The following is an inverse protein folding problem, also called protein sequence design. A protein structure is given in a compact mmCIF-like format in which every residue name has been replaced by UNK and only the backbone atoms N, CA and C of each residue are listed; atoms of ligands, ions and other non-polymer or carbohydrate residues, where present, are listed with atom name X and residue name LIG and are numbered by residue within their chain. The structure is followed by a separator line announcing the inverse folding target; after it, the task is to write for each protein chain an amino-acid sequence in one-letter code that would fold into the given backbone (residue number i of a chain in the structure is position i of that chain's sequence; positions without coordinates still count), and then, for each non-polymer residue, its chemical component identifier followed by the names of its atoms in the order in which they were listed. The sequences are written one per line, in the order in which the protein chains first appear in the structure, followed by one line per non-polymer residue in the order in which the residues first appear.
data_IF_785483587570
#
_entry.id   IF_785483587570
#
_cell.length_a   1.000
_cell.length_b   1.000
_cell.length_c   1.000
_cell.angle_alpha   90.00
_cell.angle_beta   90.00
_cell.angle_gamma   90.00
#
_symmetry.space_group_name_H-M   'P 1'
#
loop_
_entity.id
_entity.type
_entity.pdbx_description
1 polymer ?
#
# COMPACT_ATOMS: atom_id res chain seq x y z
N UNK A 1 -46.87 1.90 46.02
CA UNK A 1 -46.66 2.23 44.83
C UNK A 1 -45.23 3.02 44.61
N UNK A 2 -44.16 1.98 44.36
CA UNK A 2 -42.95 2.55 43.97
C UNK A 2 -42.74 3.15 42.55
N UNK A 3 -42.31 4.21 41.87
CA UNK A 3 -41.84 4.23 40.69
C UNK A 3 -40.92 2.96 40.16
N UNK A 4 -41.04 2.59 38.90
CA UNK A 4 -40.30 1.43 38.40
C UNK A 4 -38.80 2.17 37.83
N UNK A 5 -38.01 1.37 38.24
CA UNK A 5 -36.51 1.33 38.34
C UNK A 5 -35.40 1.10 37.48
N UNK A 6 -36.65 0.11 36.13
CA UNK A 6 -35.78 -0.32 35.05
C UNK A 6 -37.08 -0.31 33.73
N UNK A 7 -36.95 -0.16 32.37
CA UNK A 7 -37.24 -0.30 31.49
C UNK A 7 -38.18 -1.87 31.18
N UNK A 8 -37.58 -2.41 31.56
CA UNK A 8 -37.96 -4.12 31.92
C UNK A 8 -39.29 -4.23 32.69
N UNK A 9 -39.40 -3.74 33.90
CA UNK A 9 -40.12 -3.41 35.05
C UNK A 9 -41.44 -2.77 34.47
N UNK A 10 -40.78 -1.40 33.93
CA UNK A 10 -42.21 -1.11 32.77
C UNK A 10 -42.71 -1.74 31.95
N UNK A 11 -42.40 -2.17 31.08
CA UNK A 11 -42.83 -3.23 30.10
C UNK A 11 -43.42 -4.32 30.43
N UNK A 12 -42.67 -5.11 31.62
CA UNK A 12 -43.82 -6.14 32.88
C UNK A 12 -45.04 -5.46 33.34
N UNK A 13 -45.21 -4.38 33.84
CA UNK A 13 -46.23 -3.99 34.53
C UNK A 13 -47.45 -3.66 33.41
N UNK A 14 -46.95 -2.86 32.30
CA UNK A 14 -47.76 -2.93 31.33
C UNK A 14 -48.40 -4.19 30.43
N UNK A 15 -48.02 -5.22 30.38
CA UNK A 15 -48.36 -6.47 29.63
C UNK A 15 -49.03 -6.90 31.07
N UNK A 16 -48.79 -6.81 32.45
CA UNK A 16 -49.31 -7.79 33.89
C UNK A 16 -50.90 -6.85 33.75
N UNK A 17 -51.15 -5.32 33.37
CA UNK A 17 -52.24 -4.87 33.58
C UNK A 17 -53.27 -5.16 32.46
N UNK A 18 -52.60 -5.56 31.13
CA UNK A 18 -53.50 -6.03 29.72
C UNK A 18 -53.91 -7.56 30.31
N UNK A 19 -53.56 -8.11 31.32
CA UNK A 19 -54.33 -9.65 31.22
C UNK A 19 -54.58 -9.90 32.67
N UNK A 20 -54.88 -8.93 33.63
CA UNK A 20 -54.98 -9.62 34.86
C UNK A 20 -55.87 -8.54 35.39
N UNK A 21 -57.20 -8.54 35.52
CA UNK A 21 -58.24 -7.91 36.15
C UNK A 21 -58.35 -7.92 37.78
N UNK A 22 -57.54 -8.58 38.10
CA UNK A 22 -57.53 -8.29 39.68
C UNK A 22 -56.41 -7.50 40.07
N UNK A 23 -56.55 -7.18 41.80
CA UNK A 23 -55.83 -6.55 42.10
C UNK A 23 -54.71 -6.90 42.64
N UNK A 24 -53.80 -6.07 41.91
CA UNK A 24 -52.00 -6.87 41.78
C UNK A 24 -50.96 -6.00 42.94
N UNK A 25 -50.18 -6.59 43.28
CA UNK A 25 -49.08 -5.65 43.82
C UNK A 25 -47.98 -6.55 43.37
N UNK A 26 -46.69 -6.04 42.95
CA UNK A 26 -45.22 -6.69 42.52
C UNK A 26 -44.50 -5.76 43.20
N UNK A 27 -44.08 -6.15 44.52
CA UNK A 27 -42.56 -5.93 45.51
C UNK A 27 -41.32 -6.57 44.64
N UNK A 28 -40.76 -5.48 44.20
CA UNK A 28 -39.30 -5.89 43.90
C UNK A 28 -38.14 -5.59 44.56
N UNK A 29 -38.37 -5.45 45.86
CA UNK A 29 -37.42 -4.31 46.76
C UNK A 29 -36.80 -5.61 47.73
N UNK A 30 -37.35 -6.86 47.78
CA UNK A 30 -37.05 -7.36 49.20
C UNK A 30 -35.80 -8.54 48.41
N UNK A 31 -35.86 -9.16 47.44
CA UNK A 31 -34.61 -9.63 47.05
C UNK A 31 -34.44 -9.55 45.52
N UNK A 32 -32.86 -9.19 45.41
CA UNK A 32 -32.29 -8.92 43.84
C UNK A 32 -32.75 -10.29 43.04
N UNK A 33 -32.68 -11.76 43.21
CA UNK A 33 -33.09 -12.66 42.31
C UNK A 33 -34.06 -13.41 42.24
N UNK A 34 -35.57 -12.82 43.23
CA UNK A 34 -36.25 -13.21 42.65
C UNK A 34 -37.70 -11.81 42.52
N UNK A 35 -38.66 -12.09 41.23
CA UNK A 35 -39.56 -11.18 41.00
C UNK A 35 -40.34 -12.16 41.89
N UNK A 36 -41.63 -11.30 42.73
CA UNK A 36 -42.90 -11.72 43.56
C UNK A 36 -43.61 -10.75 42.66
N UNK A 37 -44.62 -11.62 42.49
CA UNK A 37 -46.31 -11.24 41.67
C UNK A 37 -46.63 -11.80 42.95
N UNK A 38 -48.12 -10.75 43.67
CA UNK A 38 -48.78 -11.30 44.44
C UNK A 38 -49.91 -10.90 43.79
N UNK A 39 -50.73 -12.17 43.49
CA UNK A 39 -52.53 -11.81 43.07
C UNK A 39 -53.02 -11.80 44.08
N UNK A 40 -54.13 -10.98 44.41
CA UNK A 40 -54.85 -11.28 45.31
C UNK A 40 -56.53 -11.74 44.44
N UNK A 41 -56.85 -12.61 45.45
CA UNK A 41 -58.24 -13.44 44.97
C UNK A 41 -58.98 -13.63 46.51
N UNK A 42 -60.39 -13.40 46.10
CA UNK A 42 -61.12 -13.32 46.88
C UNK A 42 -60.92 -14.25 48.21
N UNK A 43 -60.31 -15.67 48.07
CA UNK A 43 -60.34 -16.17 49.34
C UNK A 43 -58.45 -16.29 49.79
N UNK A 44 -58.04 -15.39 49.42
CA UNK A 44 -56.49 -15.55 50.10
C UNK A 44 -55.40 -14.52 48.85
N UNK A 45 -54.02 -14.52 49.33
CA UNK A 45 -52.95 -13.76 48.23
C UNK A 45 -52.33 -14.94 47.41
N UNK A 46 -52.33 -15.46 46.80
CA UNK A 46 -51.61 -16.25 45.67
C UNK A 46 -50.14 -15.56 45.37
N UNK A 47 -49.07 -16.02 46.24
CA UNK A 47 -47.61 -15.31 45.69
C UNK A 47 -46.54 -16.23 44.33
N UNK A 48 -46.69 -15.83 43.49
CA UNK A 48 -45.97 -16.33 42.41
C UNK A 48 -44.78 -16.27 42.23
N UNK A 49 -43.42 -16.89 42.14
CA UNK A 49 -42.38 -17.06 41.61
C UNK A 49 -41.32 -16.85 40.92
N UNK A 50 -41.08 -15.79 39.96
CA UNK A 50 -39.95 -16.05 39.05
C UNK A 50 -38.82 -15.89 39.22
N UNK A 51 -37.66 -16.16 38.51
CA UNK A 51 -36.44 -15.93 38.90
C UNK A 51 -36.04 -14.87 37.57
N UNK A 52 -35.37 -14.02 37.93
CA UNK A 52 -34.68 -12.68 37.35
C UNK A 52 -33.76 -13.10 36.62
N UNK A 53 -32.67 -14.16 36.84
CA UNK A 53 -31.51 -14.72 36.44
C UNK A 53 -31.35 -15.64 34.77
N UNK A 54 -32.53 -15.19 33.94
CA UNK A 54 -32.41 -15.33 33.00
C UNK A 54 -32.28 -13.95 32.34
N UNK A 55 -33.01 -12.93 32.67
CA UNK A 55 -33.63 -11.90 31.74
C UNK A 55 -31.77 -10.99 31.63
N UNK A 56 -30.36 -11.75 32.26
CA UNK A 56 -29.14 -11.15 32.02
C UNK A 56 -28.12 -12.22 32.01
N UNK A 57 -28.43 -13.11 30.81
CA UNK A 57 -27.69 -14.06 30.74
C UNK A 57 -26.23 -13.56 30.56
N UNK A 58 -25.19 -13.90 31.59
CA UNK A 58 -23.68 -14.20 31.64
C UNK A 58 -22.45 -14.24 30.17
N UNK A 59 -23.29 -15.20 29.89
CA UNK A 59 -23.03 -15.24 28.92
C UNK A 59 -23.18 -14.22 27.61
N UNK A 60 -24.16 -13.40 27.42
CA UNK A 60 -23.96 -12.04 26.51
C UNK A 60 -23.18 -10.97 26.53
N UNK A 61 -22.18 -10.80 28.03
CA UNK A 61 -20.93 -9.80 27.47
C UNK A 61 -19.34 -10.84 27.23
N UNK A 62 -19.65 -11.58 27.63
CA UNK A 62 -18.37 -13.53 26.79
C UNK A 62 -18.56 -12.73 25.19
N UNK A 63 -20.17 -13.53 24.84
CA UNK A 63 -19.80 -13.27 23.71
C UNK A 63 -19.83 -12.00 23.39
N UNK A 64 -19.84 -10.92 23.31
CA UNK A 64 -19.40 -9.53 22.84
C UNK A 64 -17.77 -9.74 22.98
N UNK A 65 -17.18 -9.44 24.11
CA UNK A 65 -16.13 -9.38 24.75
C UNK A 65 -15.08 -10.41 23.41
N UNK A 66 -15.69 -11.68 23.42
CA UNK A 66 -15.39 -12.56 22.39
C UNK A 66 -14.79 -12.04 20.91
N UNK A 67 -16.29 -11.77 20.49
CA UNK A 67 -16.33 -11.21 19.06
C UNK A 67 -15.66 -9.84 19.19
N UNK A 68 -15.37 -9.16 19.73
CA UNK A 68 -14.66 -8.27 19.72
C UNK A 68 -13.40 -8.00 19.71
N UNK A 69 -13.05 -9.18 20.41
CA UNK A 69 -11.47 -9.18 20.16
C UNK A 69 -11.11 -10.09 18.94
N UNK A 70 -11.82 -11.14 18.60
CA UNK A 70 -11.62 -11.98 17.14
C UNK A 70 -11.28 -10.93 16.72
N UNK A 71 -12.35 -9.74 16.28
CA UNK A 71 -12.70 -9.14 15.56
C UNK A 71 -11.30 -8.03 15.38
N UNK A 72 -10.73 -7.82 16.27
CA UNK A 72 -9.72 -6.47 16.37
C UNK A 72 -8.35 -7.44 16.23
N UNK A 73 -8.57 -8.45 16.50
CA UNK A 73 -7.14 -9.25 16.20
C UNK A 73 -6.84 -9.52 14.41
N UNK A 74 -8.05 -10.32 14.01
CA UNK A 74 -8.16 -10.14 12.12
C UNK A 74 -8.15 -9.04 11.58
N UNK A 75 -8.56 -7.70 12.53
CA UNK A 75 -7.77 -6.38 11.87
C UNK A 75 -7.05 -6.30 12.04
N UNK A 76 -5.90 -6.22 13.22
CA UNK A 76 -4.63 -6.32 13.67
C UNK A 76 -3.89 -7.01 12.67
N UNK A 77 -3.91 -8.24 12.32
CA UNK A 77 -3.50 -9.29 11.29
C UNK A 77 -3.76 -8.95 9.66
N UNK A 78 -4.90 -8.32 9.31
CA UNK A 78 -4.91 -7.98 8.10
C UNK A 78 -4.05 -6.47 7.53
N UNK A 79 -4.18 -5.77 8.79
CA UNK A 79 -3.18 -4.31 8.44
C UNK A 79 -1.85 -4.78 7.99
N UNK A 80 -1.26 -5.38 9.15
CA UNK A 80 -0.19 -6.32 8.93
C UNK A 80 0.40 -6.75 7.40
N UNK A 81 -0.65 -7.75 6.88
CA UNK A 81 -0.80 -8.68 5.52
C UNK A 81 -1.04 -7.07 4.34
N UNK A 82 -2.06 -5.85 4.93
CA UNK A 82 -1.69 -5.39 3.38
C UNK A 82 -0.57 -4.46 3.68
N UNK A 83 -0.13 -4.11 4.45
CA UNK A 83 1.20 -3.36 4.88
C UNK A 83 2.10 -4.20 4.23
N UNK A 84 2.56 -5.17 4.19
CA UNK A 84 3.34 -5.93 3.62
C UNK A 84 2.86 -6.44 2.02
N UNK A 85 1.75 -5.96 1.23
CA UNK A 85 1.43 -6.43 0.09
C UNK A 85 1.44 -4.80 -0.54
N UNK A 86 1.22 -3.36 0.09
CA UNK A 86 1.43 -2.19 -0.82
C UNK A 86 3.06 -1.96 -0.75
N UNK A 87 3.72 -1.89 0.00
CA UNK A 87 4.84 -0.97 0.36
C UNK A 87 6.16 -2.20 -1.02
N UNK A 88 5.82 -3.08 -1.40
CA UNK A 88 6.55 -3.24 -2.69
C UNK A 88 6.11 -2.96 -3.69
N UNK A 89 4.79 -2.53 -3.88
CA UNK A 89 4.59 -1.98 -5.01
C UNK A 89 4.61 -0.54 -5.33
N UNK A 90 4.70 0.26 -4.05
CA UNK A 90 5.28 1.93 -3.83
C UNK A 90 6.72 1.87 -4.11
N UNK A 91 7.19 0.99 -3.97
CA UNK A 91 9.08 0.52 -4.33
C UNK A 91 8.93 0.33 -5.96
N UNK A 92 8.53 -0.88 -6.33
CA UNK A 92 8.68 -0.68 -7.64
C UNK A 92 8.39 0.12 -8.68
N UNK A 93 7.09 1.38 -8.21
CA UNK A 93 6.69 2.21 -8.63
C UNK A 93 7.22 3.38 -8.88
N UNK A 94 8.54 3.61 -7.49
CA UNK A 94 9.50 4.52 -7.58
C UNK A 94 10.77 4.12 -8.23
N UNK A 95 10.92 2.57 -8.64
CA UNK A 95 11.72 2.57 -9.25
C UNK A 95 11.87 2.36 -10.30
N UNK A 96 10.53 2.42 -11.09
CA UNK A 96 10.36 2.84 -12.65
C UNK A 96 10.60 4.23 -13.12
N UNK A 97 9.52 4.80 -12.38
CA UNK A 97 9.80 6.82 -12.51
C UNK A 97 11.33 6.97 -12.23
N UNK A 98 12.21 6.35 -11.66
CA UNK A 98 13.55 6.54 -11.40
C UNK A 98 14.46 6.08 -12.72
N UNK A 99 14.22 5.12 -13.44
CA UNK A 99 14.66 4.31 -14.44
C UNK A 99 13.94 5.64 -15.67
N UNK A 100 12.69 5.72 -15.70
CA UNK A 100 12.39 6.52 -17.03
C UNK A 100 12.95 8.29 -16.51
N UNK A 101 13.71 8.60 -15.52
CA UNK A 101 14.22 9.92 -15.42
C UNK A 101 15.91 9.71 -15.39
N UNK A 102 16.28 8.24 -16.30
CA UNK A 102 18.12 8.39 -16.26
C UNK A 102 18.04 8.42 -15.02
N UNK A 103 17.86 8.24 -13.91
CA UNK A 103 18.39 7.60 -12.36
C UNK A 103 18.88 6.72 -12.49
N UNK A 104 19.73 6.18 -11.41
CA UNK A 104 20.14 4.77 -11.25
C UNK A 104 19.29 4.64 -9.91
N UNK A 105 18.35 3.98 -10.35
CA UNK A 105 16.96 3.22 -9.34
C UNK A 105 17.51 1.83 -8.65
N UNK A 106 17.09 2.13 -7.20
CA UNK A 106 18.26 1.40 -6.43
C UNK A 106 17.76 0.19 -6.45
N UNK A 107 18.64 -0.95 -6.02
CA UNK A 107 18.18 -2.22 -5.91
C UNK A 107 17.13 -2.81 -5.22
N UNK A 108 15.88 -2.88 -5.73
CA UNK A 108 15.18 -3.13 -4.56
C UNK A 108 14.82 -4.99 -4.73
N UNK A 109 14.61 -5.50 -3.71
CA UNK A 109 14.43 -6.42 -3.21
C UNK A 109 12.44 -7.45 -3.99
N UNK A 110 12.79 -8.13 -4.38
CA UNK A 110 11.29 -9.06 -4.88
C UNK A 110 10.61 -9.45 -3.75
N UNK A 111 9.65 -8.76 -3.16
CA UNK A 111 8.99 -8.96 -1.89
C UNK A 111 7.39 -8.80 -2.23
N UNK A 112 6.59 -9.22 -1.47
CA UNK A 112 4.82 -8.75 -1.28
C UNK A 112 4.44 -10.15 -2.23
N UNK A 113 3.20 -9.88 -2.49
CA UNK A 113 2.68 -11.54 -3.21
C UNK A 113 3.16 -11.67 -4.65
N UNK A 114 3.04 -12.61 -5.25
CA UNK A 114 3.46 -13.35 -5.93
C UNK A 114 3.68 -13.11 -7.37
N UNK A 115 2.22 -12.12 -7.86
CA UNK A 115 1.98 -11.47 -8.77
C UNK A 115 3.10 -9.54 -8.56
N UNK A 116 3.00 -9.28 -8.00
CA UNK A 116 4.28 -8.29 -7.38
C UNK A 116 5.79 -8.47 -7.78
N UNK A 117 5.74 -9.73 -7.29
CA UNK A 117 7.55 -10.01 -7.19
C UNK A 117 7.31 -11.05 -9.11
N UNK A 118 6.60 -11.31 -9.75
CA UNK A 118 6.53 -11.54 -11.03
C UNK A 118 6.82 -10.24 -12.05
N UNK A 119 6.08 -9.05 -11.93
CA UNK A 119 6.13 -7.95 -12.02
C UNK A 119 7.34 -7.15 -12.00
N UNK A 120 7.86 -7.14 -10.56
CA UNK A 120 9.23 -7.07 -10.37
C UNK A 120 10.37 -7.53 -11.31
N UNK A 121 11.03 -8.81 -10.96
CA UNK A 121 11.61 -9.68 -12.35
C UNK A 121 11.43 -9.04 -13.67
N UNK A 122 9.98 -8.53 -14.17
CA UNK A 122 9.81 -8.40 -15.45
C UNK A 122 10.18 -7.19 -16.05
N UNK A 123 10.28 -6.18 -14.72
CA UNK A 123 10.98 -4.93 -14.76
C UNK A 123 12.29 -4.73 -14.34
N UNK A 124 12.93 -5.77 -14.00
CA UNK A 124 14.08 -5.99 -13.94
C UNK A 124 15.12 -6.21 -15.31
N UNK A 125 14.08 -7.07 -15.35
CA UNK A 125 14.79 -7.74 -16.87
C UNK A 125 14.75 -6.77 -18.01
N UNK A 126 13.80 -6.28 -18.28
CA UNK A 126 13.85 -4.75 -19.24
C UNK A 126 14.91 -3.74 -19.22
N UNK A 127 15.04 -3.50 -17.33
CA UNK A 127 16.05 -2.12 -17.28
C UNK A 127 17.63 -3.09 -17.49
N UNK A 128 17.77 -4.18 -17.54
CA UNK A 128 18.87 -4.53 -17.63
C UNK A 128 19.08 -4.50 -19.39
N UNK A 129 17.92 -5.00 -19.83
CA UNK A 129 17.99 -4.71 -21.38
C UNK A 129 18.09 -3.34 -22.07
N UNK A 130 17.75 -2.63 -21.37
CA UNK A 130 17.93 -1.04 -21.51
C UNK A 130 19.15 -0.57 -21.03
N UNK A 131 19.58 -1.22 -20.21
CA UNK A 131 21.20 -0.44 -19.84
C UNK A 131 22.18 -1.01 -20.82
N UNK A 132 21.65 -2.45 -21.06
CA UNK A 132 22.79 -3.06 -22.48
C UNK A 132 22.88 -2.18 -23.73
N UNK A 133 21.48 -2.15 -24.09
CA UNK A 133 21.33 -1.27 -25.44
C UNK A 133 22.10 0.04 -25.25
N UNK A 134 21.96 0.68 -23.83
CA UNK A 134 22.30 2.04 -24.10
C UNK A 134 24.17 1.73 -23.92
N UNK A 135 24.42 0.84 -23.04
CA UNK A 135 26.35 0.53 -23.22
C UNK A 135 26.87 0.33 -24.48
N UNK A 136 25.80 -0.30 -24.96
CA UNK A 136 26.34 -0.94 -26.37
C UNK A 136 26.52 -0.10 -27.50
N UNK A 137 25.56 1.62 -27.24
CA UNK A 137 25.88 2.44 -27.94
C UNK A 137 26.45 3.34 -27.90
N UNK A 138 27.11 3.76 -26.15
CA UNK A 138 28.25 4.67 -26.09
C UNK A 138 29.63 3.80 -26.43
N UNK A 139 29.44 2.97 -26.45
CA UNK A 139 31.00 1.72 -26.83
C UNK A 139 30.98 1.49 -27.93
N UNK A 140 29.93 1.87 -28.78
CA UNK A 140 30.10 1.68 -30.37
C UNK A 140 30.25 3.22 -31.04
N UNK A 141 29.96 4.38 -30.08
CA UNK A 141 30.12 5.81 -30.56
C UNK A 141 31.58 6.11 -29.92
N UNK A 142 32.07 5.70 -29.15
CA UNK A 142 33.78 5.86 -28.72
C UNK A 142 34.43 4.86 -30.24
N UNK A 143 34.08 3.59 -30.25
CA UNK A 143 34.63 2.77 -31.50
C UNK A 143 34.85 3.76 -32.74
N UNK A 144 33.61 4.35 -33.24
CA UNK A 144 33.76 4.93 -34.44
C UNK A 144 34.66 6.05 -34.34
N UNK A 145 34.84 6.74 -32.93
CA UNK A 145 35.85 8.12 -32.69
C UNK A 145 36.79 7.57 -32.75
N UNK A 146 37.37 6.48 -32.56
CA UNK A 146 38.48 5.82 -32.84
C UNK A 146 39.00 5.78 -33.85
N UNK A 147 38.17 5.23 -35.04
CA UNK A 147 38.27 4.49 -36.15
C UNK A 147 38.64 5.98 -37.10
N UNK A 148 37.56 7.38 -36.28
CA UNK A 148 37.47 8.02 -37.51
C UNK A 148 38.91 9.18 -37.07
N UNK A 149 39.65 9.44 -36.28
CA UNK A 149 41.22 9.78 -35.87
C UNK A 149 42.12 9.06 -36.84
N UNK A 150 42.45 7.76 -37.48
CA UNK A 150 42.98 7.22 -38.19
C UNK A 150 42.83 7.68 -39.97
N UNK A 151 41.89 8.20 -40.63
CA UNK A 151 41.58 8.43 -41.63
C UNK A 151 41.78 10.25 -41.77
N UNK A 152 41.66 11.18 -40.23
CA UNK A 152 41.77 12.45 -40.22
C UNK A 152 42.90 12.46 -40.08
N UNK A 153 44.36 11.94 -39.25
CA UNK A 153 45.57 11.70 -38.97
C UNK A 153 46.09 12.14 -40.77
N UNK A 154 45.45 10.89 -41.62
CA UNK A 154 46.04 10.81 -42.91
C UNK A 154 45.69 11.63 -43.57
N UNK A 155 44.24 12.46 -44.02
CA UNK A 155 44.24 13.90 -44.66
C UNK A 155 45.09 15.18 -44.32
N UNK A 156 45.06 15.15 -42.82
CA UNK A 156 46.18 16.06 -42.30
C UNK A 156 47.56 15.75 -43.09
N UNK A 157 48.27 14.83 -42.87
CA UNK A 157 49.36 14.10 -43.54
C UNK A 157 49.71 14.47 -45.26
N UNK A 158 48.51 14.32 -45.79
CA UNK A 158 48.53 14.68 -47.11
C UNK A 158 47.99 16.26 -47.61
N UNK A 159 47.80 16.76 -46.96
CA UNK A 159 47.79 18.28 -47.17
C UNK A 159 48.93 19.06 -46.45
N UNK A 160 49.88 18.31 -45.45
CA UNK A 160 51.38 18.63 -45.53
C UNK A 160 52.18 18.69 -46.49
N UNK A 161 52.04 17.40 -47.51
CA UNK A 161 52.60 17.41 -48.60
C UNK A 161 52.12 18.29 -50.02
N UNK A 162 50.75 19.06 -49.83
CA UNK A 162 50.02 19.73 -51.08
C UNK A 162 51.28 20.76 -51.02
N UNK A 163 51.43 20.95 -52.73
CA UNK A 163 52.15 22.09 -53.36
C UNK A 163 51.56 23.60 -53.27
N UNK A 164 49.86 23.26 -53.18
CA UNK A 164 49.32 24.79 -52.97
C UNK A 164 49.17 24.94 -51.31
N UNK A 165 50.25 26.26 -50.59
CA UNK A 165 49.94 25.79 -48.79
C UNK A 165 48.25 26.80 -49.21
N UNK A 166 47.94 27.75 -49.75
CA UNK A 166 46.79 28.07 -49.54
C UNK A 166 45.19 27.69 -49.83
N UNK A 167 45.09 26.80 -50.79
CA UNK A 167 43.99 25.75 -50.85
C UNK A 167 43.96 24.56 -49.56
N UNK A 168 45.52 24.06 -49.16
CA UNK A 168 46.13 23.16 -47.61
C UNK A 168 45.46 23.60 -46.19
N UNK A 169 45.80 25.40 -46.23
CA UNK A 169 45.17 25.85 -45.08
C UNK A 169 43.80 25.85 -44.84
N UNK A 170 43.15 26.38 -46.27
CA UNK A 170 41.77 26.23 -46.10
C UNK A 170 40.96 25.17 -45.56
N UNK A 171 41.30 23.85 -46.03
CA UNK A 171 40.59 22.85 -45.95
C UNK A 171 41.45 22.00 -44.49
N UNK A 172 42.23 22.25 -43.82
CA UNK A 172 43.16 22.10 -42.75
C UNK A 172 41.68 22.90 -41.40
N UNK A 173 41.48 24.13 -42.15
CA UNK A 173 40.47 24.23 -40.98
C UNK A 173 39.22 23.79 -41.07
N UNK A 174 38.60 23.52 -41.87
CA UNK A 174 37.20 22.68 -42.51
C UNK A 174 37.91 21.23 -41.55
N UNK A 175 38.60 20.87 -41.65
CA UNK A 175 39.39 19.10 -40.92
C UNK A 175 39.33 19.87 -39.69
N UNK A 176 39.58 20.76 -39.22
CA UNK A 176 39.58 20.93 -37.65
C UNK A 176 38.06 20.97 -36.79
N UNK A 177 37.46 21.92 -37.56
CA UNK A 177 36.06 22.23 -37.20
C UNK A 177 35.29 20.96 -37.25
N UNK A 178 35.50 20.25 -37.86
CA UNK A 178 35.13 18.35 -38.13
C UNK A 178 35.34 17.77 -36.94
N UNK A 179 36.51 17.65 -36.01
CA UNK A 179 37.20 17.56 -34.96
C UNK A 179 36.23 17.81 -34.15
N UNK A 180 36.24 19.23 -34.10
CA UNK A 180 35.60 19.62 -33.28
C UNK A 180 34.08 19.58 -32.76
N UNK A 181 33.34 18.85 -33.60
CA UNK A 181 31.85 18.60 -34.09
C UNK A 181 31.55 17.53 -33.45
N UNK A 182 32.43 16.47 -33.91
CA UNK A 182 32.72 15.34 -33.48
C UNK A 182 32.83 14.84 -32.01
N UNK A 183 34.19 15.57 -31.68
CA UNK A 183 34.28 16.03 -29.83
C UNK A 183 32.98 16.03 -29.15
N UNK A 184 32.60 17.45 -29.61
CA UNK A 184 31.50 17.86 -28.84
C UNK A 184 30.32 16.76 -28.58
N UNK A 185 29.52 16.08 -30.07
CA UNK A 185 28.55 15.28 -30.02
C UNK A 185 29.23 13.94 -29.08
N UNK A 186 30.46 13.47 -29.09
CA UNK A 186 30.76 12.15 -28.42
C UNK A 186 31.09 12.94 -26.71
N UNK A 187 31.41 13.79 -26.29
CA UNK A 187 31.34 14.06 -24.93
C UNK A 187 29.59 14.46 -24.56
N UNK A 188 28.89 14.97 -25.47
CA UNK A 188 27.28 14.61 -25.11
C UNK A 188 26.44 13.28 -25.08
N UNK A 189 27.06 12.50 -26.09
CA UNK A 189 26.44 11.17 -26.17
C UNK A 189 27.39 9.97 -24.80
N UNK A 190 28.26 10.65 -24.15
CA UNK A 190 29.22 10.19 -23.38
C UNK A 190 28.47 10.16 -21.57
N UNK A 191 27.70 11.38 -21.88
CA UNK A 191 26.92 11.66 -20.66
C UNK A 191 27.65 12.82 -19.51
N UNK A 192 28.84 13.57 -20.31
CA UNK A 192 29.23 14.36 -19.51
C UNK A 192 28.58 15.82 -19.89
N UNK A 193 27.47 15.94 -20.14
CA UNK A 193 26.50 17.49 -20.63
C UNK A 193 25.77 17.69 -19.78
#
# INVERSE_FOLDING_TARGET
NQPPQSYAEEMLRVELAKRIDLDWAINLTSDPSLIYVDLKLDNGVMRIYASRKRIFSSTSWTFFGWTLGSSMLLFAIALLFMRGQVRPILRLANAARALGLGRQAPDFRLEGAREVRLAGRAFQAMRHRIMRQLNERTEMLAGVSHDLRTPLTRIRLQLELMANKDDAEAIRADLAEMEEMIDAYLNFAAGEG
#
